data_IF_957018583476
#
_entry.id   IF_957018583476
#
_cell.length_a   1.000
_cell.length_b   1.000
_cell.length_c   1.000
_cell.angle_alpha   90.00
_cell.angle_beta   90.00
_cell.angle_gamma   90.00
#
_symmetry.space_group_name_H-M   'P 1'
#
loop_
_entity.id
_entity.type
_entity.pdbx_description
1 polymer ?
#
# COMPACT_ATOMS: atom_id res chain seq x y z
N UNK A 1 -40.52 -13.80 -38.81
CA UNK A 1 -40.25 -13.27 -37.41
C UNK A 1 -38.66 -12.75 -37.85
N UNK A 2 -38.26 -11.92 -37.08
CA UNK A 2 -36.73 -10.89 -37.46
C UNK A 2 -36.05 -11.37 -36.49
N UNK A 3 -36.24 -12.58 -35.15
CA UNK A 3 -35.46 -13.15 -34.42
C UNK A 3 -34.69 -14.01 -35.38
N UNK A 4 -33.35 -13.85 -34.99
CA UNK A 4 -31.64 -14.24 -35.10
C UNK A 4 -31.61 -15.11 -33.89
N UNK A 5 -31.31 -16.66 -33.99
CA UNK A 5 -30.53 -17.07 -32.57
C UNK A 5 -31.84 -17.33 -31.26
N UNK A 6 -31.52 -17.96 -30.07
CA UNK A 6 -32.21 -18.37 -28.73
C UNK A 6 -30.91 -19.33 -28.06
N UNK A 7 -30.06 -18.74 -27.89
CA UNK A 7 -28.85 -19.54 -27.43
C UNK A 7 -29.11 -20.39 -26.09
N UNK A 8 -30.72 -19.35 -25.21
CA UNK A 8 -30.53 -20.78 -23.90
C UNK A 8 -31.73 -21.28 -23.94
N UNK A 9 -32.47 -21.10 -25.12
CA UNK A 9 -33.99 -22.20 -25.29
C UNK A 9 -34.98 -21.07 -24.24
N UNK A 10 -34.70 -20.25 -23.73
CA UNK A 10 -36.23 -19.69 -23.30
C UNK A 10 -37.07 -19.20 -24.19
N UNK A 11 -37.36 -19.16 -25.10
CA UNK A 11 -38.22 -18.89 -26.31
C UNK A 11 -38.37 -17.39 -26.97
N UNK A 12 -37.38 -16.36 -26.11
CA UNK A 12 -37.12 -15.15 -26.55
C UNK A 12 -35.88 -15.10 -27.65
N UNK A 13 -35.88 -14.35 -28.81
CA UNK A 13 -34.80 -14.75 -29.80
C UNK A 13 -33.79 -13.86 -29.11
N UNK A 14 -32.13 -13.64 -29.34
CA UNK A 14 -31.04 -13.29 -29.01
C UNK A 14 -31.82 -11.55 -29.64
N UNK A 15 -32.21 -11.11 -30.74
CA UNK A 15 -32.12 -9.76 -30.69
C UNK A 15 -33.10 -8.78 -29.72
N UNK A 16 -33.87 -9.78 -29.01
CA UNK A 16 -34.62 -9.26 -28.23
C UNK A 16 -34.73 -9.71 -26.59
N UNK A 17 -33.67 -10.95 -26.38
CA UNK A 17 -33.35 -11.33 -24.64
C UNK A 17 -32.09 -10.00 -24.41
N UNK A 18 -32.02 -9.91 -22.88
CA UNK A 18 -30.81 -9.34 -22.72
C UNK A 18 -29.92 -9.32 -22.31
N UNK A 19 -30.16 -11.51 -22.37
CA UNK A 19 -28.94 -12.28 -21.33
C UNK A 19 -29.64 -13.45 -22.12
N UNK A 20 -28.55 -13.21 -23.48
CA UNK A 20 -29.31 -14.62 -24.69
C UNK A 20 -28.64 -16.18 -23.78
N UNK A 21 -27.79 -16.11 -23.24
CA UNK A 21 -27.15 -17.42 -22.91
C UNK A 21 -27.80 -17.88 -21.26
N UNK A 22 -28.23 -16.53 -20.32
CA UNK A 22 -28.80 -16.74 -19.28
C UNK A 22 -28.15 -17.11 -17.77
N UNK A 23 -26.46 -17.21 -18.06
CA UNK A 23 -26.05 -16.96 -16.70
C UNK A 23 -25.78 -16.36 -15.67
N UNK A 24 -26.74 -15.03 -15.65
CA UNK A 24 -27.14 -14.47 -15.01
C UNK A 24 -26.59 -12.94 -15.32
N UNK A 25 -25.53 -12.48 -16.13
CA UNK A 25 -24.66 -11.29 -16.73
C UNK A 25 -26.05 -11.06 -17.58
N UNK A 26 -26.33 -9.74 -18.15
CA UNK A 26 -26.70 -8.96 -19.21
C UNK A 26 -25.70 -8.40 -20.12
N UNK A 27 -26.15 -9.22 -21.34
CA UNK A 27 -25.21 -9.10 -22.49
C UNK A 27 -24.67 -7.59 -22.66
N UNK A 28 -25.14 -6.19 -22.09
CA UNK A 28 -24.61 -5.16 -22.22
C UNK A 28 -23.19 -5.20 -20.93
N UNK A 29 -23.00 -6.10 -20.46
CA UNK A 29 -21.90 -5.95 -19.16
C UNK A 29 -21.60 -7.75 -19.15
N UNK A 30 -21.74 -8.47 -20.09
CA UNK A 30 -20.99 -9.83 -20.17
C UNK A 30 -19.99 -9.71 -21.70
N UNK A 31 -18.62 -10.07 -21.24
CA UNK A 31 -17.75 -10.15 -22.43
C UNK A 31 -17.79 -11.26 -23.32
N UNK A 32 -18.98 -12.18 -22.93
CA UNK A 32 -19.07 -13.57 -23.73
C UNK A 32 -20.59 -13.70 -23.55
N UNK A 33 -21.70 -13.09 -24.55
CA UNK A 33 -22.85 -12.79 -24.33
C UNK A 33 -23.77 -13.77 -24.78
N UNK A 34 -23.21 -15.16 -25.51
CA UNK A 34 -23.60 -16.24 -25.62
C UNK A 34 -22.85 -17.75 -25.81
N UNK A 35 -22.01 -17.81 -24.50
CA UNK A 35 -21.13 -18.50 -23.50
C UNK A 35 -21.49 -18.59 -21.89
N UNK A 36 -22.60 -19.36 -21.57
CA UNK A 36 -22.51 -19.12 -20.24
C UNK A 36 -22.01 -19.75 -19.06
N UNK A 37 -20.84 -19.81 -19.82
CA UNK A 37 -19.77 -20.57 -18.74
C UNK A 37 -18.84 -19.55 -18.40
N UNK A 38 -18.83 -17.98 -19.45
CA UNK A 38 -17.44 -16.67 -19.33
C UNK A 38 -18.47 -15.34 -19.47
N UNK A 39 -17.91 -14.90 -18.43
CA UNK A 39 -18.52 -13.17 -18.68
C UNK A 39 -17.74 -12.22 -18.17
N UNK A 40 -16.19 -12.75 -17.87
CA UNK A 40 -15.13 -11.89 -17.78
C UNK A 40 -13.90 -11.96 -18.60
N UNK A 41 -13.41 -10.85 -19.15
CA UNK A 41 -12.34 -10.79 -20.09
C UNK A 41 -11.00 -9.70 -19.59
N UNK A 42 -10.82 -9.89 -18.49
CA UNK A 42 -9.97 -9.01 -17.93
C UNK A 42 -8.41 -8.21 -18.47
N UNK A 43 -7.90 -9.16 -19.43
CA UNK A 43 -7.21 -8.42 -20.15
C UNK A 43 -7.59 -7.89 -21.55
N UNK A 44 -8.77 -8.31 -22.21
CA UNK A 44 -9.19 -8.05 -23.07
C UNK A 44 -8.18 -8.99 -24.63
N UNK A 45 -7.86 -10.03 -24.40
CA UNK A 45 -7.42 -11.48 -25.30
C UNK A 45 -8.35 -11.89 -26.03
N UNK A 46 -9.84 -11.75 -25.48
CA UNK A 46 -11.33 -12.83 -25.98
C UNK A 46 -11.33 -14.20 -26.14
N UNK A 47 -10.43 -14.43 -24.74
CA UNK A 47 -10.56 -15.55 -24.17
C UNK A 47 -11.08 -15.39 -22.47
N UNK A 48 -12.20 -16.01 -22.41
CA UNK A 48 -12.59 -15.98 -20.61
C UNK A 48 -11.61 -15.83 -19.37
N UNK A 49 -12.02 -15.76 -18.60
CA UNK A 49 -10.99 -15.68 -17.53
C UNK A 49 -11.04 -17.39 -16.66
N UNK A 50 -12.31 -17.81 -16.72
CA UNK A 50 -13.04 -19.30 -16.83
C UNK A 50 -11.47 -20.49 -17.33
N UNK A 51 -11.50 -19.99 -18.52
CA UNK A 51 -10.27 -20.33 -19.70
C UNK A 51 -9.30 -19.93 -19.97
N UNK A 52 -9.25 -18.87 -19.63
CA UNK A 52 -7.49 -18.36 -19.34
C UNK A 52 -6.98 -18.81 -18.32
N UNK A 53 -5.45 -18.69 -18.74
CA UNK A 53 -4.80 -19.14 -17.90
C UNK A 53 -3.51 -17.86 -17.17
N UNK A 54 -3.59 -16.83 -17.55
CA UNK A 54 -3.86 -15.19 -17.43
C UNK A 54 -3.88 -14.17 -17.37
N UNK A 55 -4.61 -14.59 -16.31
CA UNK A 55 -6.23 -13.65 -16.49
C UNK A 55 -6.37 -11.98 -16.82
N UNK A 56 -5.15 -11.27 -15.87
CA UNK A 56 -4.30 -9.91 -16.29
C UNK A 56 -3.55 -9.69 -17.46
N UNK A 57 -2.77 -10.73 -17.99
CA UNK A 57 -2.56 -10.46 -19.11
C UNK A 57 -0.72 -9.80 -18.87
N UNK A 58 -0.71 -10.39 -17.53
CA UNK A 58 0.87 -9.74 -17.24
C UNK A 58 2.48 -10.55 -17.57
N UNK A 59 1.86 -12.03 -17.91
CA UNK A 59 2.89 -13.06 -18.53
C UNK A 59 3.33 -14.14 -17.43
N UNK A 60 2.72 -13.73 -16.56
CA UNK A 60 2.56 -14.80 -15.14
C UNK A 60 0.87 -15.61 -14.92
N UNK A 61 1.19 -16.71 -14.77
CA UNK A 61 -0.02 -17.63 -14.66
C UNK A 61 -0.84 -17.65 -13.34
N UNK A 62 -2.06 -17.21 -13.20
CA UNK A 62 -3.02 -17.51 -12.46
C UNK A 62 -2.17 -18.64 -11.05
N UNK A 63 -1.98 -19.82 -11.56
CA UNK A 63 -1.45 -20.54 -10.70
C UNK A 63 -0.54 -20.25 -9.81
N UNK A 64 0.47 -19.42 -10.32
CA UNK A 64 1.69 -19.34 -10.19
C UNK A 64 1.71 -17.51 -9.72
N UNK A 65 0.63 -16.82 -9.69
CA UNK A 65 0.25 -15.42 -9.59
C UNK A 65 0.06 -15.35 -8.05
N UNK A 66 0.38 -14.57 -7.54
CA UNK A 66 -0.26 -13.74 -6.13
C UNK A 66 -1.64 -13.03 -6.07
N UNK A 67 -1.41 -12.50 -7.17
CA UNK A 67 -2.40 -11.26 -7.45
C UNK A 67 -3.04 -11.17 -9.04
N UNK A 68 -3.51 -12.32 -9.54
CA UNK A 68 -4.07 -12.64 -10.79
C UNK A 68 -5.00 -11.99 -11.74
N UNK A 69 -5.42 -10.64 -11.20
CA UNK A 69 -6.23 -9.73 -11.12
C UNK A 69 -5.41 -8.10 -11.40
N UNK A 70 -4.33 -7.98 -11.05
CA UNK A 70 -3.72 -6.59 -10.91
C UNK A 70 -2.44 -7.00 -12.12
N UNK A 71 -2.19 -6.70 -12.93
CA UNK A 71 -1.08 -6.23 -14.34
C UNK A 71 -0.12 -6.07 -14.15
N UNK A 72 0.07 -5.21 -12.43
CA UNK A 72 1.76 -4.78 -12.36
C UNK A 72 1.76 -5.13 -10.89
N UNK A 73 1.28 -6.77 -10.76
CA UNK A 73 1.99 -6.98 -9.51
C UNK A 73 1.71 -8.79 -9.48
N UNK A 74 2.75 -9.92 -9.20
CA UNK A 74 2.53 -10.89 -9.61
C UNK A 74 3.09 -12.02 -8.47
N UNK A 75 3.57 -11.17 -7.63
CA UNK A 75 4.52 -11.58 -6.24
C UNK A 75 4.55 -11.29 -5.21
N UNK A 76 4.27 -11.70 -4.03
CA UNK A 76 3.88 -11.61 -2.33
C UNK A 76 5.16 -12.15 -1.70
N UNK A 77 6.00 -11.36 -1.60
CA UNK A 77 7.39 -12.09 -0.70
C UNK A 77 7.44 -12.59 0.81
N UNK A 78 7.07 -11.74 1.06
CA UNK A 78 6.46 -11.74 3.21
C UNK A 78 5.38 -11.88 3.27
N UNK A 79 4.23 -11.82 2.14
CA UNK A 79 3.03 -12.51 2.61
C UNK A 79 1.74 -11.32 3.45
N UNK A 80 2.15 -10.43 3.39
CA UNK A 80 1.64 -9.00 3.83
C UNK A 80 0.03 -8.76 2.75
N UNK A 81 -0.15 -9.10 1.76
CA UNK A 81 -0.75 -9.04 0.60
C UNK A 81 -0.94 -7.64 -0.08
N UNK A 82 0.43 -6.38 -0.01
CA UNK A 82 1.06 -5.87 -1.00
C UNK A 82 1.83 -6.89 -2.11
N UNK A 83 1.88 -6.60 -3.46
CA UNK A 83 2.53 -6.81 -4.25
C UNK A 83 3.88 -6.18 -3.96
N UNK A 84 5.12 -7.41 -4.45
CA UNK A 84 6.34 -6.69 -4.40
C UNK A 84 6.79 -5.24 -5.29
N UNK A 85 5.92 -5.19 -6.30
CA UNK A 85 6.56 -4.11 -7.16
C UNK A 85 5.67 -2.69 -6.40
N UNK A 86 4.62 -2.76 -5.65
CA UNK A 86 4.08 -1.83 -5.08
C UNK A 86 4.54 -1.68 -3.19
N UNK A 87 4.82 -2.94 -2.36
CA UNK A 87 5.87 -2.87 -1.34
C UNK A 87 7.04 -2.15 -1.39
N UNK A 88 7.49 -1.64 -0.66
CA UNK A 88 9.03 -1.05 0.09
C UNK A 88 9.89 -1.92 0.47
N UNK A 89 9.38 -2.60 1.46
CA UNK A 89 10.37 -3.98 2.39
C UNK A 89 9.29 -5.03 1.83
N UNK A 90 10.05 -5.79 0.68
CA UNK A 90 9.58 -6.59 0.28
C UNK A 90 9.37 -8.19 0.63
N UNK A 91 10.63 -8.20 1.57
CA UNK A 91 10.59 -9.22 2.61
C UNK A 91 10.49 -9.31 4.05
N UNK A 92 10.03 -7.72 4.18
CA UNK A 92 9.76 -7.09 5.88
C UNK A 92 10.29 -7.45 6.82
N UNK A 93 11.98 -7.68 7.19
CA UNK A 93 12.95 -7.42 7.70
C UNK A 93 13.61 -6.45 8.63
N UNK A 94 12.46 -5.03 7.80
CA UNK A 94 12.22 -3.93 8.34
C UNK A 94 13.67 -3.17 7.84
N UNK A 95 13.90 -3.70 7.00
CA UNK A 95 15.02 -2.38 5.74
C UNK A 95 14.27 -2.61 4.44
N UNK A 96 13.91 -1.24 4.25
CA UNK A 96 13.19 -0.84 2.77
C UNK A 96 14.14 -1.17 1.48
N UNK A 97 13.26 -1.96 0.66
CA UNK A 97 14.59 -1.98 -0.73
C UNK A 97 15.47 -0.74 -1.33
N UNK A 98 14.87 0.11 -0.81
CA UNK A 98 15.76 1.53 -1.54
C UNK A 98 16.90 1.33 -0.51
N UNK A 99 16.44 1.06 0.95
CA UNK A 99 17.82 1.31 1.77
C UNK A 99 18.77 -0.02 1.11
N UNK A 100 18.40 -1.16 1.35
CA UNK A 100 18.80 -2.55 0.96
C UNK A 100 19.61 -2.86 -0.62
N UNK A 101 19.01 -2.25 -1.52
CA UNK A 101 19.52 -1.95 -2.76
C UNK A 101 20.91 -1.10 -2.88
N UNK A 102 20.79 0.23 -1.70
CA UNK A 102 21.91 0.94 -1.67
C UNK A 102 23.27 0.39 -1.04
N UNK A 103 23.10 -0.89 0.12
CA UNK A 103 23.67 -1.04 1.03
C UNK A 103 24.27 -2.72 -0.15
N UNK A 104 23.83 -2.82 -0.71
CA UNK A 104 23.83 -4.37 -1.62
C UNK A 104 23.67 -5.52 -0.91
N UNK A 105 22.41 -5.61 -0.44
CA UNK A 105 21.96 -6.77 -0.18
C UNK A 105 20.51 -7.54 -0.75
N UNK A 106 19.93 -8.44 -0.54
CA UNK A 106 19.19 -8.75 -1.45
C UNK A 106 17.40 -9.02 -0.62
N UNK A 107 16.64 -7.88 -1.74
CA UNK A 107 15.22 -7.63 -0.87
C UNK A 107 14.31 -8.50 -0.59
N UNK A 108 14.36 -9.44 -1.14
CA UNK A 108 13.64 -11.03 -1.27
C UNK A 108 14.03 -11.84 -0.15
N UNK A 109 14.83 -11.71 0.36
CA UNK A 109 15.67 -12.39 2.05
C UNK A 109 15.97 -12.41 2.80
N UNK A 110 15.02 -12.51 3.82
CA UNK A 110 14.50 -12.27 5.37
C UNK A 110 15.95 -12.24 6.39
N UNK A 111 16.86 -13.11 6.09
CA UNK A 111 18.33 -13.40 6.29
C UNK A 111 19.60 -12.73 5.79
N UNK A 112 19.05 -11.40 4.90
CA UNK A 112 20.50 -11.17 4.08
C UNK A 112 20.28 -9.48 4.66
N UNK A 113 20.30 -9.45 5.62
CA UNK A 113 19.86 -7.85 6.52
C UNK A 113 20.88 -7.27 6.19
N UNK A 114 21.26 -5.52 6.15
CA UNK A 114 22.36 -4.97 5.72
C UNK A 114 22.89 -4.39 7.24
N UNK A 115 24.00 -4.48 7.34
CA UNK A 115 24.60 -3.98 8.74
C UNK A 115 23.99 -2.65 9.53
N UNK A 116 23.16 -2.88 10.45
CA UNK A 116 22.79 -1.31 11.47
C UNK A 116 23.20 -1.79 12.67
N UNK A 117 24.01 -0.81 13.06
CA UNK A 117 24.74 -0.51 14.45
C UNK A 117 23.88 -0.51 15.54
N UNK A 118 23.15 0.46 15.16
CA UNK A 118 22.31 1.09 15.52
C UNK A 118 20.79 1.51 16.09
N UNK A 119 20.63 0.59 15.01
CA UNK A 119 19.14 -0.36 15.09
C UNK A 119 17.83 0.27 14.17
N UNK A 120 18.59 2.05 13.78
CA UNK A 120 17.40 2.68 12.87
C UNK A 120 17.11 2.79 11.87
N UNK A 121 17.25 1.41 11.11
CA UNK A 121 16.37 1.08 9.90
C UNK A 121 17.49 1.75 8.63
N UNK A 122 18.83 2.55 8.84
CA UNK A 122 19.16 2.78 8.21
C UNK A 122 20.79 2.14 7.92
N UNK A 123 21.45 1.56 7.01
CA UNK A 123 22.13 0.72 7.00
C UNK A 123 23.62 1.46 6.99
N UNK A 124 24.66 1.07 7.98
CA UNK A 124 25.68 1.49 8.54
C UNK A 124 26.70 2.42 7.74
N UNK A 125 26.27 1.93 6.10
CA UNK A 125 26.97 2.68 4.99
C UNK A 125 26.71 3.73 4.47
N UNK A 126 25.01 3.97 4.71
CA UNK A 126 23.99 5.48 4.58
C UNK A 126 24.17 5.90 6.03
N UNK A 127 24.11 5.60 6.97
CA UNK A 127 24.11 6.18 7.95
C UNK A 127 25.68 6.91 8.78
N UNK A 128 25.26 8.45 8.76
CA UNK A 128 26.72 8.83 9.53
C UNK A 128 26.61 9.03 10.89
N UNK A 129 25.53 8.21 11.47
CA UNK A 129 25.60 8.22 13.16
C UNK A 129 25.46 6.71 13.80
N UNK A 130 26.37 5.59 12.94
CA UNK A 130 26.51 4.62 13.55
C UNK A 130 26.44 4.56 14.91
N UNK A 131 27.26 5.11 15.87
CA UNK A 131 27.88 5.11 17.13
C UNK A 131 26.02 5.89 18.00
N UNK A 132 24.87 6.35 17.31
CA UNK A 132 24.22 6.59 18.80
C UNK A 132 22.63 5.88 18.39
N UNK A 133 22.70 4.94 19.40
CA UNK A 133 21.29 3.95 19.08
C UNK A 133 20.26 5.05 19.45
N UNK A 134 19.02 4.81 18.51
CA UNK A 134 18.17 5.94 18.91
C UNK A 134 16.90 5.50 19.90
N UNK A 135 17.28 3.87 20.10
CA UNK A 135 16.60 3.35 21.41
C UNK A 135 16.60 4.30 22.66
N UNK A 136 17.75 4.48 22.92
CA UNK A 136 18.91 5.00 23.64
C UNK A 136 18.12 6.75 23.75
N UNK A 137 17.13 7.17 23.89
CA UNK A 137 16.63 8.36 23.81
C UNK A 137 17.66 9.30 24.64
N UNK A 138 18.18 10.34 23.63
CA UNK A 138 19.31 11.19 24.16
C UNK A 138 19.42 11.53 25.32
N UNK A 139 20.49 10.58 26.58
CA UNK A 139 20.87 11.16 27.78
C UNK A 139 20.85 12.80 27.78
N UNK A 140 20.37 13.09 28.45
CA UNK A 140 20.13 14.77 28.05
C UNK A 140 21.80 15.36 28.74
N UNK A 141 22.54 15.06 28.52
CA UNK A 141 23.91 15.07 28.38
C UNK A 141 24.87 15.85 27.83
N UNK A 142 24.39 15.73 26.59
CA UNK A 142 24.57 16.46 25.05
C UNK A 142 23.85 18.09 24.84
N UNK A 143 23.92 18.39 25.69
CA UNK A 143 23.57 19.93 26.00
C UNK A 143 24.96 20.53 25.93
N UNK A 144 25.35 20.87 24.83
CA UNK A 144 26.59 21.21 24.41
C UNK A 144 26.35 22.79 24.79
N UNK A 145 26.18 23.14 25.64
CA UNK A 145 26.22 24.71 26.32
C UNK A 145 27.87 25.03 26.30
N UNK A 146 28.25 24.82 25.01
CA UNK A 146 30.11 24.74 25.49
C UNK A 146 30.39 26.00 23.91
N UNK A 147 29.55 27.03 23.42
CA UNK A 147 30.40 27.69 23.05
C UNK A 147 29.97 29.09 23.84
N UNK A 148 30.15 29.83 24.82
CA UNK A 148 30.23 30.92 24.96
C UNK A 148 30.29 32.20 24.16
N UNK A 149 29.26 32.83 23.59
CA UNK A 149 29.03 34.01 22.67
C UNK A 149 29.69 35.05 23.80
N UNK A 150 30.48 35.94 23.63
CA UNK A 150 30.56 36.97 24.84
C UNK A 150 29.63 38.23 24.57
N UNK A 151 28.44 38.19 24.89
CA UNK A 151 28.07 39.80 24.73
C UNK A 151 26.93 39.60 24.65
N UNK A 152 25.61 38.52 24.45
CA UNK A 152 24.07 38.58 23.93
C UNK A 152 23.29 38.16 25.52
N UNK A 153 22.68 38.89 26.32
CA UNK A 153 21.52 38.35 27.21
C UNK A 153 20.59 37.58 26.82
N UNK A 154 20.38 36.23 27.47
CA UNK A 154 19.32 35.37 27.11
C UNK A 154 17.95 36.27 27.05
N UNK A 155 17.15 35.91 26.12
CA UNK A 155 15.76 36.04 26.07
C UNK A 155 14.75 36.92 26.43
N UNK A 156 14.23 37.83 25.18
CA UNK A 156 13.07 37.93 25.28
C UNK A 156 12.43 37.12 24.14
N UNK A 157 11.03 36.96 24.33
CA UNK A 157 10.17 37.44 24.57
C UNK A 157 8.84 35.81 24.68
N UNK A 158 8.00 36.38 25.48
CA UNK A 158 6.76 35.79 25.03
C UNK A 158 5.47 36.39 26.17
N UNK A 159 5.18 37.53 25.42
CA UNK A 159 3.86 38.93 25.77
C UNK A 159 2.40 38.43 25.07
N UNK A 160 1.95 37.85 25.97
CA UNK A 160 0.47 37.21 25.61
C UNK A 160 -0.79 38.06 26.64
N UNK A 161 -1.79 39.10 26.15
CA UNK A 161 -1.87 40.32 26.67
C UNK A 161 -3.18 39.99 26.78
N UNK A 162 -4.22 40.80 28.09
CA UNK A 162 -5.34 41.10 28.71
C UNK A 162 -6.71 40.52 29.35
N UNK A 163 -6.94 41.27 29.84
CA UNK A 163 -8.43 41.12 30.29
C UNK A 163 -9.06 40.82 31.57
N UNK A 164 -8.62 41.11 32.98
CA UNK A 164 -9.76 41.11 33.96
C UNK A 164 -11.21 41.15 33.70
N UNK A 165 -11.97 40.60 33.92
CA UNK A 165 -13.01 40.38 34.22
C UNK A 165 -13.53 40.15 35.05
N UNK A 166 -14.08 40.75 35.73
CA UNK A 166 -15.35 41.12 37.63
C UNK A 166 -16.59 39.97 37.14
N UNK A 167 -16.56 39.46 38.63
CA UNK A 167 -17.91 38.98 39.48
C UNK A 167 -17.75 37.80 39.90
N UNK A 168 -17.97 38.06 41.53
CA UNK A 168 -18.78 37.36 42.17
C UNK A 168 -18.51 35.83 42.43
N UNK A 169 -18.47 35.76 44.01
CA UNK A 169 -18.87 34.09 44.45
C UNK A 169 -18.27 34.23 45.86
N UNK A 170 -18.20 34.99 46.63
CA UNK A 170 -18.22 34.95 48.21
C UNK A 170 -19.31 34.43 49.31
N UNK A 171 -19.59 33.16 49.90
CA UNK A 171 -20.10 33.07 50.73
C UNK A 171 -20.05 32.41 51.62
N UNK A 172 -19.91 32.35 52.60
CA UNK A 172 -20.04 31.20 54.01
C UNK A 172 -19.76 32.43 55.07
N UNK A 173 -21.10 32.62 56.00
CA UNK A 173 -21.17 32.52 56.97
C UNK A 173 -20.45 33.03 58.17
N UNK A 174 -21.31 33.62 59.37
CA UNK A 174 -22.20 33.96 59.97
C UNK A 174 -21.77 36.06 60.42
#
# INVERSE_FOLDING_TARGET
SSEWGDVDGDGIGDNADSDNDNDGVADELDAFPFDASETVDMDGDGVGDNADADDDGDSYNDDVDVFPADENEWLDTDGDGTGDNADSDDDNDGFSDANENDCGTDTLDDDDTPPDYDGDGICDALDPNVDINIDEAPSEEDLGFGAAVPGFPTALAALALVGAALVAGRRTEE
#
